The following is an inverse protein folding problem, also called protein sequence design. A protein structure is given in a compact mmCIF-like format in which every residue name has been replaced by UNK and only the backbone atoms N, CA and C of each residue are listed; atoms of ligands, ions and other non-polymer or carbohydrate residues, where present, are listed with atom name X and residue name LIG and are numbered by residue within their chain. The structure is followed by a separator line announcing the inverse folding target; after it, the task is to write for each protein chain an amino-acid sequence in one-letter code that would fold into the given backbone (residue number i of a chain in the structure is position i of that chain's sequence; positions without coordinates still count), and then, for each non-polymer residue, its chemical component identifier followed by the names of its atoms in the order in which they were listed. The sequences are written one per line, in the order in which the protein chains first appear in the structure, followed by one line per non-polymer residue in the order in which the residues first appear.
data_IF_238379751288
#
_entry.id   IF_238379751288
#
_cell.length_a   1.000
_cell.length_b   1.000
_cell.length_c   1.000
_cell.angle_alpha   90.00
_cell.angle_beta   90.00
_cell.angle_gamma   90.00
#
_symmetry.space_group_name_H-M   'P 1'
#
loop_
_entity.id
_entity.type
_entity.pdbx_description
1 polymer ?
#
# COMPACT_ATOMS: atom_id res chain seq x y z
N UNK A 1 -9.84 -2.04 -3.98
CA UNK A 1 -8.77 -1.81 -5.02
C UNK A 1 -7.76 -1.23 -4.86
N UNK A 2 -6.64 -1.81 -5.54
CA UNK A 2 -5.46 -1.66 -5.43
C UNK A 2 -4.88 0.02 -6.20
N UNK A 3 -5.49 0.39 -7.04
CA UNK A 3 -5.86 1.72 -7.54
C UNK A 3 -6.66 2.70 -6.54
N UNK A 4 -7.21 1.95 -5.35
CA UNK A 4 -7.87 3.37 -4.83
C UNK A 4 -7.27 3.41 -3.63
N UNK A 5 -6.55 2.55 -3.20
CA UNK A 5 -5.69 2.34 -2.07
C UNK A 5 -4.38 3.24 -2.25
N UNK A 6 -3.96 3.13 -3.29
CA UNK A 6 -2.56 3.40 -3.90
C UNK A 6 -2.91 5.44 -3.79
N UNK A 7 -4.00 5.63 -4.34
CA UNK A 7 -4.71 6.99 -4.76
C UNK A 7 -4.60 7.31 -3.43
N UNK A 8 -5.35 6.94 -2.45
CA UNK A 8 -5.28 7.07 -0.63
C UNK A 8 -4.45 7.62 -0.45
N UNK A 9 -3.07 6.80 -0.52
CA UNK A 9 -2.10 6.70 0.65
C UNK A 9 -1.46 8.15 -0.48
N UNK A 10 -1.25 8.03 -1.33
CA UNK A 10 -0.44 9.25 -1.84
C UNK A 10 -1.28 11.15 -1.02
N UNK A 11 -2.77 11.01 -0.89
CA UNK A 11 -3.03 12.22 -0.31
C UNK A 11 -2.51 12.30 0.98
N UNK A 12 -2.32 10.90 1.53
CA UNK A 12 -1.63 10.77 3.49
C UNK A 12 -0.53 11.04 3.33
N UNK A 13 0.84 11.23 2.13
CA UNK A 13 1.95 10.99 2.14
C UNK A 13 2.81 9.68 2.21
N UNK A 14 1.92 8.87 2.71
CA UNK A 14 2.50 7.25 2.64
C UNK A 14 2.99 6.85 1.28
N UNK A 15 4.08 6.02 1.24
CA UNK A 15 4.75 5.30 -0.03
C UNK A 15 3.70 3.94 0.02
N UNK A 16 3.13 4.15 -1.07
CA UNK A 16 2.54 2.59 -1.31
C UNK A 16 2.15 2.60 -2.97
N UNK A 17 2.42 1.20 -3.37
CA UNK A 17 2.43 1.00 -4.88
C UNK A 17 1.58 -0.10 -5.23
N UNK A 18 0.87 -0.63 -6.11
CA UNK A 18 -0.27 -1.73 -6.66
C UNK A 18 1.39 -2.94 -6.72
N UNK A 19 0.92 -4.11 -6.17
CA UNK A 19 1.55 -5.74 -6.26
C UNK A 19 0.97 -6.31 -7.46
N UNK A 20 0.02 -5.34 -8.61
CA UNK A 20 0.42 -6.10 -9.92
C UNK A 20 1.32 -5.12 -10.82
N UNK A 21 2.05 -4.31 -10.61
CA UNK A 21 3.37 -3.56 -11.32
C UNK A 21 4.46 -4.97 -10.92
N UNK A 22 4.40 -5.52 -9.87
CA UNK A 22 5.83 -5.94 -9.56
C UNK A 22 5.52 -7.57 -9.96
N UNK A 23 4.36 -7.88 -10.83
CA UNK A 23 3.74 -9.43 -10.87
C UNK A 23 4.66 -9.75 -12.31
N UNK A 24 5.31 -10.97 -12.33
CA UNK A 24 6.51 -11.87 -13.11
C UNK A 24 5.24 -11.83 -14.57
N UNK A 25 5.35 -11.65 -15.84
CA UNK A 25 4.05 -11.24 -16.76
C UNK A 25 3.75 -12.63 -16.99
N UNK A 26 4.96 -13.74 -16.53
CA UNK A 26 4.15 -15.21 -16.72
C UNK A 26 3.71 -15.45 -16.07
N UNK A 27 2.87 -15.04 -14.73
CA UNK A 27 2.84 -16.08 -13.52
C UNK A 27 0.98 -16.41 -13.89
N UNK A 28 1.05 -17.68 -13.88
CA UNK A 28 -0.59 -17.98 -14.19
C UNK A 28 -1.16 -18.21 -12.89
N UNK A 29 -0.99 -17.81 -12.04
CA UNK A 29 -1.56 -18.19 -10.45
C UNK A 29 -3.10 -17.01 -10.84
N UNK A 30 -4.01 -17.05 -9.54
CA UNK A 30 -4.60 -15.92 -9.25
C UNK A 30 -4.05 -14.36 -8.49
N UNK A 31 -4.77 -13.58 -9.21
CA UNK A 31 -3.65 -12.46 -8.65
C UNK A 31 -4.67 -11.30 -8.24
N UNK A 32 -4.97 -11.73 -6.71
CA UNK A 32 -5.99 -10.83 -5.64
C UNK A 32 -5.31 -9.57 -5.74
N UNK A 33 -6.04 -8.74 -5.36
CA UNK A 33 -5.59 -7.51 -4.80
C UNK A 33 -4.53 -7.30 -3.79
N UNK A 34 -3.30 -6.62 -4.07
CA UNK A 34 -2.29 -6.38 -2.59
C UNK A 34 -1.47 -5.38 -3.37
N UNK A 35 -0.77 -4.63 -1.91
CA UNK A 35 -0.09 -3.32 -2.01
C UNK A 35 1.10 -4.12 -1.54
N UNK A 36 2.73 -3.34 -2.03
CA UNK A 36 3.54 -2.89 -1.98
C UNK A 36 3.58 -1.56 -0.82
N UNK A 37 4.46 -1.51 0.46
CA UNK A 37 4.81 -0.37 1.14
C UNK A 37 6.47 -0.30 0.95
N UNK A 38 6.46 0.68 0.94
CA UNK A 38 7.90 1.24 0.66
C UNK A 38 8.42 1.75 2.25
N UNK A 39 8.81 0.87 2.46
CA UNK A 39 9.73 0.80 4.09
C UNK A 39 11.19 1.47 3.49
N UNK A 40 10.68 2.68 4.08
CA UNK A 40 11.65 3.34 4.27
C UNK A 40 11.97 3.21 6.00
N UNK A 41 12.92 3.68 6.25
CA UNK A 41 13.03 3.40 7.83
C UNK A 41 13.06 5.10 8.30
N UNK A 42 11.68 4.67 8.73
CA UNK A 42 11.11 6.26 9.37
C UNK A 42 11.66 6.31 10.97
N UNK A 43 11.64 7.49 11.48
CA UNK A 43 12.10 7.97 12.50
C UNK A 43 11.23 7.44 13.53
N UNK A 44 11.62 6.88 14.63
CA UNK A 44 10.28 6.34 15.94
C UNK A 44 9.48 7.31 16.18
N UNK A 45 9.78 8.45 16.26
CA UNK A 45 8.49 9.24 16.12
C UNK A 45 7.18 9.59 15.17
N UNK A 46 7.78 9.41 14.09
CA UNK A 46 7.21 9.39 13.12
C UNK A 46 6.27 7.94 12.75
N UNK A 47 6.92 6.88 12.98
CA UNK A 47 6.23 5.33 12.57
C UNK A 47 4.87 5.73 13.20
N UNK A 48 3.97 5.92 14.33
CA UNK A 48 2.83 5.94 14.90
C UNK A 48 1.78 6.61 13.70
N UNK A 49 2.27 8.06 13.40
CA UNK A 49 1.42 8.60 12.33
C UNK A 49 1.51 8.14 11.11
N UNK A 50 2.78 7.18 10.43
CA UNK A 50 2.98 6.51 9.32
C UNK A 50 1.58 5.74 9.06
N UNK A 51 1.54 4.64 10.57
CA UNK A 51 0.41 3.52 11.10
C UNK A 51 -0.54 3.66 10.28
N UNK A 52 -1.25 5.23 11.63
CA UNK A 52 -2.51 5.61 11.31
C UNK A 52 -2.57 6.28 10.05
N UNK A 53 -2.14 6.83 8.92
CA UNK A 53 -2.20 7.28 8.28
C UNK A 53 -2.68 5.82 6.96
N UNK A 54 -1.96 4.74 7.24
CA UNK A 54 -1.66 3.84 5.87
C UNK A 54 -3.16 3.10 6.72
N UNK A 55 -3.65 2.69 8.13
CA UNK A 55 -4.91 1.85 8.05
C UNK A 55 -6.18 3.49 7.40
N UNK A 56 -5.79 4.69 7.40
CA UNK A 56 -6.65 5.30 7.18
C UNK A 56 -6.85 5.52 5.20
N UNK A 57 -6.19 4.89 4.61
CA UNK A 57 -5.88 4.63 3.35
C UNK A 57 -6.31 3.40 2.61
N UNK A 58 -6.71 2.27 3.46
CA UNK A 58 -7.02 0.52 3.60
C UNK A 58 -8.56 0.96 3.19
N UNK A 59 -8.97 0.00 2.37
CA UNK A 59 -10.35 -0.03 2.58
C UNK A 59 -11.24 -0.81 3.75
N UNK A 60 -12.20 -0.48 3.75
CA UNK A 60 -12.76 -1.26 5.23
C UNK A 60 -12.19 -2.82 4.86
N UNK A 61 -12.24 -3.72 6.21
CA UNK A 61 -12.18 -5.03 5.95
C UNK A 61 -13.67 -5.82 5.51
N UNK A 62 -13.30 -6.99 4.84
CA UNK A 62 -14.96 -7.36 4.70
C UNK A 62 -15.83 -7.70 5.70
#
# INVERSE_FOLDING_TARGET
TERSAVKAATWQGVALDGLAGFRHPEATMSAPDGLVVGYATPSEHAYGAALEALCGALPPGP
#
